data_IF_103828192582
#
_entry.id   IF_103828192582
#
_cell.length_a   1.000
_cell.length_b   1.000
_cell.length_c   1.000
_cell.angle_alpha   90.00
_cell.angle_beta   90.00
_cell.angle_gamma   90.00
#
_symmetry.space_group_name_H-M   'P 1'
#
loop_
_entity.id
_entity.type
_entity.pdbx_description
1 polymer ?
#
# COMPACT_ATOMS: atom_id res chain seq x y z
N UNK A 1 31.90 -5.21 -47.08
CA UNK A 1 30.53 -4.83 -46.82
C UNK A 1 30.40 -5.09 -45.20
N UNK A 2 30.49 -3.89 -44.31
CA UNK A 2 30.51 -4.37 -42.90
C UNK A 2 29.15 -4.49 -42.37
N UNK A 3 28.51 -5.25 -41.45
CA UNK A 3 27.33 -5.28 -40.80
C UNK A 3 27.87 -4.70 -39.24
N UNK A 4 27.50 -3.42 -39.15
CA UNK A 4 27.65 -3.15 -38.19
C UNK A 4 26.28 -3.44 -37.56
N UNK A 5 26.28 -4.55 -36.72
CA UNK A 5 25.78 -4.75 -35.78
C UNK A 5 25.58 -4.12 -34.89
N UNK A 6 24.92 -3.06 -34.47
CA UNK A 6 24.22 -2.52 -33.85
C UNK A 6 24.01 -2.74 -32.36
N UNK A 7 25.02 -2.76 -31.41
CA UNK A 7 24.38 -2.53 -30.03
C UNK A 7 23.35 -1.60 -29.47
N UNK A 8 22.07 -1.78 -29.92
CA UNK A 8 20.91 -1.06 -29.61
C UNK A 8 19.86 -1.49 -28.48
N UNK A 9 20.29 -2.42 -27.78
CA UNK A 9 19.09 -2.29 -26.56
C UNK A 9 19.29 -2.59 -25.26
N UNK A 10 20.25 -2.42 -24.38
CA UNK A 10 20.08 -2.86 -23.12
C UNK A 10 18.70 -1.87 -22.70
N UNK A 11 17.49 -2.43 -22.13
CA UNK A 11 16.36 -1.70 -21.65
C UNK A 11 16.91 -0.91 -20.74
N UNK A 12 16.69 0.28 -20.35
CA UNK A 12 17.40 1.18 -19.54
C UNK A 12 16.74 0.80 -18.18
N UNK A 13 17.70 0.74 -16.96
CA UNK A 13 17.32 0.23 -15.48
C UNK A 13 15.70 0.29 -15.46
N UNK A 14 14.89 -0.65 -14.94
CA UNK A 14 13.78 -0.14 -14.38
C UNK A 14 13.45 0.62 -13.21
N UNK A 15 12.47 1.50 -13.13
CA UNK A 15 12.13 2.32 -12.14
C UNK A 15 11.95 1.81 -10.91
N UNK A 16 12.85 2.68 -10.05
CA UNK A 16 12.33 1.84 -8.61
C UNK A 16 10.86 1.85 -8.09
N UNK A 17 10.05 3.16 -9.12
CA UNK A 17 8.91 2.95 -8.90
C UNK A 17 8.09 1.81 -9.61
N UNK A 18 8.56 1.32 -10.54
CA UNK A 18 8.15 0.23 -11.07
C UNK A 18 7.48 -1.11 -10.42
N UNK A 19 8.85 -1.04 -9.73
CA UNK A 19 8.56 -2.61 -8.21
C UNK A 19 7.38 -1.98 -7.20
N UNK A 20 7.59 -0.93 -7.03
CA UNK A 20 6.67 -0.53 -5.57
C UNK A 20 5.40 -0.58 -6.11
N UNK A 21 4.81 0.04 -7.25
CA UNK A 21 3.78 -0.08 -8.06
C UNK A 21 3.47 -1.28 -7.93
N UNK A 22 4.02 -1.93 -8.87
CA UNK A 22 3.75 -3.48 -9.08
C UNK A 22 3.33 -4.48 -7.38
N UNK A 23 4.20 -4.07 -6.71
CA UNK A 23 3.62 -4.39 -5.10
C UNK A 23 2.09 -4.16 -4.67
N UNK A 24 1.94 -2.72 -5.00
CA UNK A 24 0.71 -2.01 -4.38
C UNK A 24 0.06 -2.98 -5.42
N UNK A 25 -0.25 -3.10 -6.30
CA UNK A 25 -1.05 -4.00 -7.78
C UNK A 25 -1.35 -5.16 -6.87
N UNK A 26 -0.61 -5.73 -6.46
CA UNK A 26 -0.97 -7.34 -6.50
C UNK A 26 -0.79 -7.53 -4.94
N UNK A 27 -0.94 -6.88 -3.92
CA UNK A 27 -1.45 -6.61 -2.97
C UNK A 27 -2.82 -6.98 -2.36
N UNK A 28 -3.41 -5.33 -3.53
CA UNK A 28 -4.81 -5.54 -3.61
C UNK A 28 -5.41 -6.31 -4.79
N UNK A 29 -4.93 -6.94 -5.33
CA UNK A 29 -5.32 -8.32 -6.10
C UNK A 29 -5.26 -8.93 -4.72
N UNK A 30 -4.63 -9.61 -4.50
CA UNK A 30 -4.53 -10.98 -3.36
C UNK A 30 -5.65 -10.20 -2.47
N UNK A 31 -5.65 -9.12 -2.13
CA UNK A 31 -7.08 -8.38 -1.26
C UNK A 31 -8.49 -9.28 -2.04
N UNK A 32 -8.32 -8.22 -3.13
CA UNK A 32 -9.66 -8.90 -3.63
C UNK A 32 -10.28 -10.04 -3.86
N UNK A 33 -9.47 -10.73 -4.18
CA UNK A 33 -9.16 -12.45 -4.06
C UNK A 33 -9.46 -13.38 -2.69
N UNK A 34 -9.62 -12.80 -1.60
CA UNK A 34 -9.81 -13.09 -0.01
C UNK A 34 -8.15 -13.77 0.37
N UNK A 35 -7.49 -13.37 -0.92
CA UNK A 35 -6.35 -14.03 -0.52
C UNK A 35 -5.49 -13.39 0.80
N UNK A 36 -5.62 -13.15 1.77
CA UNK A 36 -4.99 -12.03 3.10
C UNK A 36 -3.48 -12.33 3.29
N UNK A 37 -2.45 -13.65 3.20
CA UNK A 37 -1.38 -13.62 3.84
C UNK A 37 -0.64 -13.59 2.43
N UNK A 38 -0.86 -13.60 1.10
CA UNK A 38 -0.69 -12.82 -0.05
C UNK A 38 -0.24 -11.42 0.12
N UNK A 39 -1.76 -10.75 0.03
CA UNK A 39 -1.68 -9.56 0.37
C UNK A 39 -1.15 -8.63 1.51
N UNK A 40 -0.94 -9.49 2.20
CA UNK A 40 0.25 -9.12 3.46
C UNK A 40 1.43 -8.78 3.07
N UNK A 41 1.87 -10.04 2.09
CA UNK A 41 3.33 -10.39 1.97
C UNK A 41 4.02 -9.10 1.06
N UNK A 42 2.76 -8.80 0.08
CA UNK A 42 3.20 -7.63 -0.97
C UNK A 42 2.93 -6.25 -0.49
N UNK A 43 2.00 -5.99 0.37
CA UNK A 43 2.11 -4.65 0.98
C UNK A 43 3.07 -4.54 1.96
N UNK A 44 3.50 -5.33 2.52
CA UNK A 44 4.70 -5.24 3.50
C UNK A 44 6.24 -5.24 2.68
N UNK A 45 6.11 -5.55 1.34
CA UNK A 45 7.37 -5.56 0.37
C UNK A 45 7.45 -3.95 0.11
N UNK A 46 5.99 -2.99 -0.06
CA UNK A 46 6.10 -2.22 -0.62
C UNK A 46 6.40 -1.44 0.15
N UNK A 47 5.72 -1.29 1.45
CA UNK A 47 6.68 -0.37 3.02
C UNK A 47 7.76 -0.17 3.27
N UNK A 48 8.28 -1.55 2.85
CA UNK A 48 10.00 -1.98 3.17
C UNK A 48 10.59 -0.80 1.97
N UNK A 49 10.04 -0.98 0.78
CA UNK A 49 10.98 -0.08 -0.44
C UNK A 49 10.33 1.15 0.47
N UNK A 50 9.18 1.71 0.64
CA UNK A 50 9.20 3.51 0.39
C UNK A 50 7.95 3.78 1.73
N UNK A 51 8.59 3.35 2.86
CA UNK A 51 7.77 3.29 3.76
C UNK A 51 7.18 4.91 4.13
N UNK A 52 7.34 5.89 3.51
CA UNK A 52 6.75 6.89 3.14
C UNK A 52 5.53 7.39 2.28
N UNK A 53 5.40 6.56 1.74
CA UNK A 53 3.77 6.66 0.87
C UNK A 53 2.74 5.97 1.67
N UNK A 54 1.91 6.78 1.95
CA UNK A 54 0.79 7.11 2.68
C UNK A 54 -0.57 5.71 2.12
N UNK A 55 -0.78 5.87 0.53
CA UNK A 55 -2.05 5.05 0.08
C UNK A 55 -1.00 3.11 0.59
N UNK A 56 0.05 3.61 1.01
CA UNK A 56 0.56 1.68 1.40
C UNK A 56 -0.02 1.31 2.72
N UNK A 57 -0.24 2.40 3.93
CA UNK A 57 -0.73 1.90 5.08
C UNK A 57 -2.43 1.71 4.95
N UNK A 58 -2.93 2.81 3.77
CA UNK A 58 -4.47 2.76 3.85
C UNK A 58 -4.55 1.39 2.87
N UNK A 59 -4.08 0.90 2.06
CA UNK A 59 -4.28 -0.40 1.57
C UNK A 59 -3.97 -1.60 2.57
N UNK A 60 -2.89 -1.02 3.49
CA UNK A 60 -2.42 -2.45 4.60
C UNK A 60 -3.71 -2.64 5.63
N UNK A 61 -4.40 -1.12 6.10
CA UNK A 61 -5.65 -1.07 6.62
C UNK A 61 -6.83 -1.66 6.16
N UNK A 62 -6.77 -1.87 4.54
CA UNK A 62 -8.11 -2.42 4.12
C UNK A 62 -7.56 -3.98 3.92
N UNK A 63 -6.55 -4.06 4.34
CA UNK A 63 -6.74 -5.88 4.15
C UNK A 63 -6.96 -6.13 5.81
N UNK A 64 -6.44 -5.60 6.79
CA UNK A 64 -7.01 -6.01 7.58
C UNK A 64 -8.07 -6.00 8.31
N UNK A 65 -9.05 -4.84 7.91
CA UNK A 65 -10.42 -4.61 7.45
C UNK A 65 -11.07 -5.78 7.01
N UNK A 66 -10.51 -6.40 5.94
CA UNK A 66 -11.04 -7.52 4.98
C UNK A 66 -10.92 -8.87 5.99
N UNK A 67 -9.37 -8.58 6.22
CA UNK A 67 -9.50 -10.08 7.31
C UNK A 67 -10.08 -9.90 9.05
N UNK A 68 -10.99 -9.23 8.78
CA UNK A 68 -11.64 -9.23 10.35
C UNK A 68 -10.91 -8.04 11.37
N UNK A 69 -10.10 -7.59 11.57
CA UNK A 69 -9.21 -6.85 12.31
C UNK A 69 -9.28 -5.61 12.04
N UNK A 70 -10.80 -5.26 12.74
CA UNK A 70 -10.97 -3.45 12.55
C UNK A 70 -9.72 -2.76 13.77
N UNK A 71 -9.41 -3.50 14.71
CA UNK A 71 -8.50 -2.49 15.58
C UNK A 71 -6.94 -2.70 14.63
N UNK A 72 -6.58 -3.50 14.42
CA UNK A 72 -5.44 -3.15 13.48
C UNK A 72 -5.30 -2.20 12.17
N UNK A 73 -6.74 -2.17 11.41
CA UNK A 73 -6.76 -1.39 10.09
C UNK A 73 -6.82 0.01 11.46
N UNK A 74 -7.60 0.45 12.02
CA UNK A 74 -8.14 1.47 12.76
C UNK A 74 -6.44 2.36 12.92
N UNK A 75 -5.23 1.87 13.67
CA UNK A 75 -4.16 1.51 14.01
C UNK A 75 -2.80 2.02 12.72
N UNK A 76 -3.55 1.12 10.99
CA UNK A 76 -3.01 1.57 10.31
C UNK A 76 -3.06 2.66 9.93
N UNK A 77 -4.76 2.86 9.34
CA UNK A 77 -5.18 4.24 9.14
C UNK A 77 -4.73 5.61 10.39
N UNK A 78 -5.19 5.39 11.32
CA UNK A 78 -4.09 6.78 12.32
C UNK A 78 -2.36 6.86 11.69
N UNK A 79 -1.48 5.97 11.63
CA UNK A 79 -0.17 6.14 10.95
C UNK A 79 -0.40 6.41 9.55
N UNK A 80 -1.32 6.41 8.80
CA UNK A 80 -1.72 7.45 7.47
C UNK A 80 -2.31 8.84 7.77
N UNK A 81 -2.85 9.23 8.51
CA UNK A 81 -3.05 10.34 9.09
C UNK A 81 -2.26 10.97 9.54
N UNK A 82 -1.44 10.66 10.26
CA UNK A 82 0.25 11.26 10.71
C UNK A 82 0.86 11.69 10.00
N UNK A 83 1.12 11.06 8.74
CA UNK A 83 1.96 11.73 7.51
C UNK A 83 1.43 12.53 6.82
N UNK A 84 0.48 12.89 7.07
CA UNK A 84 -0.24 14.18 6.70
C UNK A 84 -1.49 14.39 7.47
N UNK A 85 -1.38 14.96 8.25
CA UNK A 85 -2.49 15.37 9.11
C UNK A 85 -3.14 16.74 8.47
N UNK A 86 -3.11 17.65 7.02
CA UNK A 86 -3.93 18.32 6.07
C UNK A 86 -4.53 18.27 5.44
N UNK A 87 -4.71 16.75 5.13
CA UNK A 87 -5.17 16.30 4.05
C UNK A 87 -6.36 15.27 4.70
N UNK A 88 -7.66 15.81 4.42
CA UNK A 88 -9.08 16.18 5.10
C UNK A 88 -9.53 14.74 4.70
N UNK A 89 -9.11 14.16 3.41
CA UNK A 89 -9.41 12.76 2.84
C UNK A 89 -8.97 11.58 4.04
N UNK A 90 -7.92 11.76 4.12
CA UNK A 90 -7.46 10.54 5.02
C UNK A 90 -7.74 10.99 6.14
N UNK A 91 -8.11 12.15 6.93
CA UNK A 91 -8.99 12.43 8.00
C UNK A 91 -10.03 11.41 8.31
N UNK A 92 -10.81 12.10 7.34
CA UNK A 92 -12.21 10.93 7.48
C UNK A 92 -12.21 9.36 7.00
N UNK A 93 -11.06 9.12 6.33
CA UNK A 93 -11.19 7.93 6.36
C UNK A 93 -10.37 6.96 7.66
N UNK A 94 -9.51 8.06 8.66
CA UNK A 94 -9.28 7.48 9.87
C UNK A 94 -10.48 7.49 10.96
N UNK A 95 -10.86 8.69 10.82
CA UNK A 95 -12.04 8.33 11.76
C UNK A 95 -13.27 7.12 11.25
N UNK A 96 -13.83 7.31 10.48
CA UNK A 96 -14.47 5.87 9.56
C UNK A 96 -13.72 4.53 10.49
N UNK A 97 -12.48 4.18 10.20
CA UNK A 97 -11.64 3.22 10.85
C UNK A 97 -12.08 3.32 12.59
N UNK A 98 -12.10 3.99 12.89
CA UNK A 98 -12.06 4.38 14.40
C UNK A 98 -13.58 3.97 15.09
N UNK A 99 -14.34 4.08 14.36
CA UNK A 99 -15.60 3.66 14.64
C UNK A 99 -16.20 2.80 14.37
N UNK A 100 -15.62 2.11 13.39
CA UNK A 100 -15.46 0.17 12.74
C UNK A 100 -14.99 -0.56 14.46
N UNK A 101 -13.82 0.19 14.86
CA UNK A 101 -13.39 -0.67 15.44
C UNK A 101 -13.65 -0.41 17.08
N UNK A 102 -15.20 0.59 17.27
CA UNK A 102 -15.46 1.10 18.39
C UNK A 102 -14.51 1.49 19.35
N UNK A 103 -14.05 2.45 18.47
CA UNK A 103 -12.98 3.26 19.22
C UNK A 103 -13.85 4.64 19.14
N UNK A 104 -14.58 4.75 20.32
CA UNK A 104 -15.44 6.22 20.24
C UNK A 104 -14.99 6.97 21.75
N UNK A 105 -14.48 7.93 21.53
CA UNK A 105 -14.39 8.49 22.64
C UNK A 105 -15.24 9.20 23.27
N UNK A 106 -15.56 9.46 24.48
CA UNK A 106 -16.90 10.10 25.34
C UNK A 106 -16.48 11.34 25.49
#
# INVERSE_FOLDING_TARGET
MGTKTGHLMNPLPESPTTVLWLYYLLAQHYDRLGSIQQAHMYIDRAIQHTPTLIELFMVKAKIFKHAGDAREAARLMEQAQALDTADRYINSKCAKYMLRANMIKE
#
